data_IF_008565210354
#
_entry.id   IF_008565210354
#
_cell.length_a   1.000
_cell.length_b   1.000
_cell.length_c   1.000
_cell.angle_alpha   90.00
_cell.angle_beta   90.00
_cell.angle_gamma   90.00
#
_symmetry.space_group_name_H-M   'P 1'
#
loop_
_entity.id
_entity.type
_entity.pdbx_description
1 polymer ?
#
# COMPACT_ATOMS: atom_id res chain seq x y z
N UNK A 1 9.92 24.94 3.14
CA UNK A 1 10.30 23.73 1.68
C UNK A 1 9.60 22.47 2.11
N UNK A 2 8.51 22.03 2.60
CA UNK A 2 8.61 20.44 2.97
C UNK A 2 9.24 19.80 2.35
N UNK A 3 10.30 18.84 2.09
CA UNK A 3 11.00 18.26 1.46
C UNK A 3 10.06 17.10 0.72
N UNK A 4 9.78 16.47 -0.43
CA UNK A 4 9.54 15.89 -0.93
C UNK A 4 9.79 14.40 -0.45
N UNK A 5 8.59 13.89 0.01
CA UNK A 5 8.93 12.70 0.47
C UNK A 5 9.26 11.44 -0.58
N UNK A 6 9.84 10.95 -1.03
CA UNK A 6 9.99 9.68 -2.25
C UNK A 6 10.61 8.20 -1.88
N UNK A 7 9.99 7.09 -1.94
CA UNK A 7 10.45 6.14 -1.29
C UNK A 7 9.92 4.83 -2.22
N UNK A 8 10.90 4.18 -2.50
CA UNK A 8 10.19 2.74 -3.54
C UNK A 8 10.48 1.59 -2.49
N UNK A 9 9.60 0.42 -2.68
CA UNK A 9 9.57 -1.08 -1.90
C UNK A 9 9.47 -1.98 -2.90
N UNK A 10 10.32 -2.55 -3.34
CA UNK A 10 9.83 -4.13 -4.03
C UNK A 10 9.60 -5.00 -3.21
N UNK A 11 8.34 -5.46 -2.99
CA UNK A 11 7.95 -6.91 -2.86
C UNK A 11 8.50 -8.44 -3.37
N UNK A 12 8.27 -8.19 -4.24
CA UNK A 12 8.30 -9.18 -5.08
C UNK A 12 9.50 -8.86 -6.41
N UNK A 13 9.78 -9.45 -7.55
CA UNK A 13 10.68 -8.96 -9.10
C UNK A 13 9.18 -8.02 -9.82
N UNK A 14 8.12 -8.83 -9.63
CA UNK A 14 7.14 -7.69 -10.60
C UNK A 14 6.47 -6.95 -9.75
N UNK A 15 6.57 -6.73 -8.29
CA UNK A 15 5.61 -5.58 -7.54
C UNK A 15 6.71 -4.52 -6.85
N UNK A 16 6.19 -3.09 -7.22
CA UNK A 16 6.86 -2.48 -6.64
C UNK A 16 5.68 -1.11 -5.75
N UNK A 17 5.88 -0.97 -4.53
CA UNK A 17 4.67 0.25 -4.39
C UNK A 17 6.23 1.23 -4.39
N UNK A 18 5.73 2.41 -4.19
CA UNK A 18 5.85 3.90 -4.19
C UNK A 18 5.10 4.72 -3.70
N UNK A 19 5.74 5.34 -2.86
CA UNK A 19 5.16 6.67 -2.08
C UNK A 19 6.10 7.74 -2.82
N UNK A 20 4.87 8.68 -3.32
CA UNK A 20 5.49 9.97 -4.07
C UNK A 20 5.06 10.90 -3.76
N UNK A 21 5.68 11.73 -2.58
CA UNK A 21 5.13 12.69 -1.62
C UNK A 21 3.98 12.36 -0.85
N UNK A 22 2.23 12.68 -1.58
CA UNK A 22 1.23 11.99 -0.72
C UNK A 22 0.14 11.38 -2.16
N UNK A 23 1.18 10.28 -2.48
CA UNK A 23 0.54 9.48 -3.71
C UNK A 23 0.91 7.85 -3.17
N UNK A 24 0.62 6.85 -2.50
CA UNK A 24 1.03 5.55 -3.04
C UNK A 24 0.78 5.25 -4.02
N UNK A 25 1.52 4.82 -5.12
CA UNK A 25 1.29 3.90 -6.06
C UNK A 25 1.66 2.21 -5.70
N UNK A 26 0.97 1.53 -6.52
CA UNK A 26 1.79 0.14 -6.70
C UNK A 26 1.62 -0.49 -7.94
N UNK A 27 2.85 -0.99 -8.53
CA UNK A 27 2.84 -1.50 -10.11
C UNK A 27 3.06 -3.16 -9.47
N UNK A 28 2.53 -3.95 -10.60
CA UNK A 28 2.16 -5.30 -10.53
C UNK A 28 2.65 -5.41 -11.78
N UNK A 29 3.56 -5.66 -12.47
CA UNK A 29 3.83 -6.29 -13.61
C UNK A 29 3.19 -7.34 -14.76
N UNK A 30 2.79 -8.60 -13.59
CA UNK A 30 1.98 -9.32 -13.46
C UNK A 30 0.66 -9.19 -13.74
N UNK A 31 0.12 -8.39 -13.15
CA UNK A 31 -0.95 -8.61 -12.96
C UNK A 31 -1.87 -9.73 -11.79
N UNK A 32 -0.91 -9.73 -10.89
CA UNK A 32 -1.27 -11.29 -10.00
C UNK A 32 -1.81 -10.43 -8.76
N UNK A 33 -2.15 -9.13 -8.27
CA UNK A 33 -2.34 -8.66 -7.41
C UNK A 33 -2.92 -7.02 -7.13
N UNK A 34 -2.78 -6.18 -7.75
CA UNK A 34 -3.42 -5.17 -8.51
C UNK A 34 -4.25 -5.03 -9.46
N UNK A 35 -5.73 -4.64 -9.72
CA UNK A 35 -6.61 -4.56 -10.34
C UNK A 35 -5.96 -4.20 -11.89
N UNK A 36 -6.22 -4.60 -12.95
CA UNK A 36 -5.33 -3.79 -13.97
C UNK A 36 -3.62 -3.67 -14.11
N UNK A 37 -2.86 -4.05 -12.83
CA UNK A 37 -1.25 -3.67 -12.97
C UNK A 37 -0.76 -2.31 -12.10
N UNK A 38 -1.89 -2.18 -11.88
CA UNK A 38 -1.50 -0.85 -11.04
C UNK A 38 -2.60 0.19 -10.39
N UNK A 39 -1.98 0.24 -9.32
CA UNK A 39 -3.35 1.19 -8.14
C UNK A 39 -2.81 2.26 -8.07
N UNK A 40 -3.60 2.75 -7.58
CA UNK A 40 -2.94 4.50 -6.75
C UNK A 40 -4.07 5.09 -6.16
N UNK A 41 -3.60 5.61 -4.75
CA UNK A 41 -4.07 6.62 -3.88
C UNK A 41 -3.81 7.58 -2.91
N UNK A 42 -4.24 8.44 -3.01
CA UNK A 42 -3.71 9.58 -1.98
C UNK A 42 -3.63 8.81 -0.25
N UNK A 43 -2.62 9.38 0.41
CA UNK A 43 -2.53 9.28 1.42
C UNK A 43 -3.67 8.94 2.84
N UNK A 44 -3.99 10.14 2.26
CA UNK A 44 -5.29 10.52 3.40
C UNK A 44 -6.28 9.50 2.45
N UNK A 45 -6.69 8.67 1.64
CA UNK A 45 -8.07 7.89 0.99
C UNK A 45 -7.59 6.71 0.82
N UNK A 46 -6.10 6.28 1.18
CA UNK A 46 -5.29 4.94 1.48
C UNK A 46 -5.41 4.05 2.77
N UNK A 47 -6.79 3.19 2.64
CA UNK A 47 -6.71 2.23 3.66
C UNK A 47 -6.24 0.73 3.57
N UNK A 48 -5.31 0.07 4.37
CA UNK A 48 -4.78 -1.28 4.98
C UNK A 48 -5.40 -1.63 6.03
N UNK A 49 -6.01 -2.90 5.39
CA UNK A 49 -6.40 -4.19 6.51
C UNK A 49 -5.15 -5.23 6.63
N UNK A 50 -4.80 -5.62 7.59
CA UNK A 50 -3.92 -6.35 7.73
C UNK A 50 -4.56 -7.91 8.49
N UNK A 51 -4.79 -8.95 8.24
CA UNK A 51 -4.72 -10.08 8.92
C UNK A 51 -4.04 -11.20 8.80
N UNK A 52 -3.21 -12.07 10.07
CA UNK A 52 -2.51 -13.15 10.05
C UNK A 52 -3.29 -14.48 9.13
N UNK A 53 -2.30 -15.34 8.70
CA UNK A 53 -2.95 -16.35 8.16
C UNK A 53 -2.07 -17.44 8.32
N UNK A 54 -2.38 -18.84 7.75
CA UNK A 54 -1.46 -20.25 7.78
C UNK A 54 -0.19 -19.19 6.93
N UNK A 55 -0.33 -18.94 5.62
CA UNK A 55 1.04 -18.78 4.96
C UNK A 55 1.42 -17.22 5.30
N UNK A 56 1.13 -16.22 5.93
CA UNK A 56 1.70 -15.26 6.37
C UNK A 56 0.57 -14.41 7.11
N UNK A 57 0.98 -12.94 6.79
CA UNK A 57 0.27 -11.88 6.47
C UNK A 57 -0.76 -11.30 5.26
N UNK A 58 -1.90 -11.67 5.24
CA UNK A 58 -2.60 -11.22 4.20
C UNK A 58 -3.08 -9.49 4.27
N UNK A 59 -2.63 -8.92 3.61
CA UNK A 59 -2.90 -7.12 2.97
C UNK A 59 -3.87 -7.49 2.12
N UNK A 60 -4.71 -6.16 2.29
CA UNK A 60 -5.85 -5.65 1.40
C UNK A 60 -5.67 -4.36 1.69
N UNK A 61 -5.21 -3.34 0.44
CA UNK A 61 -5.18 -2.05 0.37
C UNK A 61 -6.55 -2.12 -0.82
N UNK A 62 -7.38 -0.40 0.01
CA UNK A 62 -8.42 -0.07 -0.80
C UNK A 62 -8.82 1.31 -0.46
N UNK A 63 -10.10 2.06 -0.70
CA UNK A 63 -10.24 3.06 -0.76
C UNK A 63 -10.41 3.29 1.05
N UNK A 64 -9.66 4.13 1.81
CA UNK A 64 -10.66 4.86 3.13
C UNK A 64 -11.53 5.50 3.03
N UNK A 65 -12.91 4.83 3.97
CA UNK A 65 -14.05 5.79 3.54
C UNK A 65 -13.95 6.34 5.30
N UNK A 66 -15.01 7.24 5.13
CA UNK A 66 -15.34 8.75 6.13
C UNK A 66 -15.61 7.76 7.57
N UNK A 67 -16.39 6.39 7.31
CA UNK A 67 -16.03 5.62 8.83
C UNK A 67 -14.99 4.92 9.15
N UNK A 68 -14.13 5.06 8.58
CA UNK A 68 -12.34 4.59 8.53
C UNK A 68 -12.67 2.95 7.98
N UNK A 69 -13.71 2.83 7.45
CA UNK A 69 -13.88 1.34 6.71
C UNK A 69 -12.55 1.07 5.48
N UNK A 70 -12.84 -0.04 4.70
CA UNK A 70 -12.57 0.08 3.53
C UNK A 70 -13.37 -0.04 2.32
N UNK A 71 -13.02 0.71 1.58
CA UNK A 71 -14.32 0.08 0.44
C UNK A 71 -13.39 -0.54 -0.21
N UNK A 72 -14.18 -1.38 -1.49
CA UNK A 72 -13.65 -2.15 -2.06
C UNK A 72 -13.94 -2.36 -3.83
N UNK A 73 -15.07 -0.94 -3.92
CA UNK A 73 -14.99 -0.20 -5.00
C UNK A 73 -14.07 0.53 -5.65
N UNK A 74 -13.35 -0.14 -6.98
CA UNK A 74 -12.39 0.53 -7.56
C UNK A 74 -11.52 0.13 -7.23
N UNK A 75 -10.07 1.14 -7.40
CA UNK A 75 -8.83 0.36 -7.02
C UNK A 75 -8.73 -0.38 -5.84
N UNK A 76 -8.49 -1.52 -5.97
CA UNK A 76 -8.43 -2.47 -4.90
C UNK A 76 -7.04 -3.46 -4.96
N UNK A 77 -6.36 -3.82 -4.08
CA UNK A 77 -5.00 -4.93 -3.98
C UNK A 77 -5.02 -6.03 -2.71
N UNK A 78 -4.51 -7.35 -3.36
CA UNK A 78 -4.55 -8.06 -1.99
C UNK A 78 -3.78 -8.93 -2.62
N UNK A 79 -2.80 -9.53 -1.68
CA UNK A 79 -1.62 -10.13 -1.51
C UNK A 79 -1.28 -10.53 0.31
N UNK A 80 -0.63 -11.64 -0.25
CA UNK A 80 0.16 -12.23 1.41
C UNK A 80 1.47 -12.04 1.57
N UNK A 81 2.08 -11.67 2.57
CA UNK A 81 3.21 -11.12 2.76
C UNK A 81 4.01 -12.30 3.55
N UNK A 82 5.14 -12.86 3.48
CA UNK A 82 6.04 -13.90 4.57
C UNK A 82 5.61 -12.87 5.67
N UNK A 83 6.60 -13.31 6.50
CA UNK A 83 7.61 -12.53 8.05
C UNK A 83 8.40 -11.98 8.26
N UNK A 84 8.97 -12.57 7.04
CA UNK A 84 9.67 -11.37 6.76
C UNK A 84 9.99 -10.12 5.64
N UNK A 85 8.77 -10.58 5.08
CA UNK A 85 8.89 -9.36 4.11
C UNK A 85 7.42 -7.99 5.15
N UNK A 86 6.57 -8.51 5.92
CA UNK A 86 5.96 -7.63 6.85
C UNK A 86 7.13 -6.72 7.40
N UNK A 87 7.84 -6.88 8.02
CA UNK A 87 8.64 -5.68 8.92
C UNK A 87 8.83 -4.25 7.75
N UNK A 88 9.31 -4.73 6.42
CA UNK A 88 9.75 -3.91 4.94
C UNK A 88 8.67 -3.15 5.01
N UNK A 89 7.46 -4.18 4.39
CA UNK A 89 6.52 -3.57 4.23
C UNK A 89 5.84 -2.51 5.07
N UNK A 90 5.64 -2.58 6.48
CA UNK A 90 4.97 -2.20 8.03
C UNK A 90 6.13 -0.71 7.52
N UNK A 91 7.27 -0.77 7.75
CA UNK A 91 8.18 0.45 7.23
C UNK A 91 7.92 1.54 5.94
N UNK A 92 6.95 0.68 5.05
CA UNK A 92 6.63 1.51 4.41
C UNK A 92 5.32 2.54 4.48
N UNK A 93 4.34 1.85 5.06
CA UNK A 93 3.20 2.25 5.43
C UNK A 93 3.46 3.56 6.33
N UNK A 94 4.05 3.32 7.24
CA UNK A 94 4.39 4.05 8.23
C UNK A 94 4.86 5.71 7.51
N UNK A 95 5.90 5.51 6.60
CA UNK A 95 6.46 6.76 5.94
C UNK A 95 4.80 7.59 5.33
N UNK A 96 4.06 6.08 4.58
CA UNK A 96 3.12 6.92 4.18
C UNK A 96 2.00 7.58 4.99
N UNK A 97 2.09 7.22 6.23
CA UNK A 97 1.20 8.22 7.26
C UNK A 97 1.74 9.26 7.98
N UNK A 98 3.32 9.24 7.97
CA UNK A 98 4.28 10.55 8.20
C UNK A 98 3.79 11.31 7.13
N UNK A 99 3.87 11.08 6.13
CA UNK A 99 3.26 12.22 4.61
C UNK A 99 2.10 12.42 4.98
N UNK A 100 1.10 12.23 5.02
CA UNK A 100 -0.74 12.34 5.66
C UNK A 100 -0.30 13.29 6.77
N UNK A 101 0.25 13.28 8.03
CA UNK A 101 0.22 13.97 9.15
C UNK A 101 1.22 15.35 8.68
N UNK A 102 1.93 15.63 8.07
CA UNK A 102 2.38 16.90 7.07
C UNK A 102 1.28 17.66 6.66
N UNK A 103 0.23 17.90 6.83
CA UNK A 103 -0.70 18.32 6.46
C UNK A 103 -1.49 19.41 7.15
#
# INVERSE_FOLDING_TARGET
MAERVYLEYRLDENVIFVLDHRTVEVFDAAVRIASGGRCRWHVDHLGVDAKPTRDGTKIVLGLRTSDGSIGYAGDRMKFTVTDEQLPHLLAFFDRAKAARALS
#
